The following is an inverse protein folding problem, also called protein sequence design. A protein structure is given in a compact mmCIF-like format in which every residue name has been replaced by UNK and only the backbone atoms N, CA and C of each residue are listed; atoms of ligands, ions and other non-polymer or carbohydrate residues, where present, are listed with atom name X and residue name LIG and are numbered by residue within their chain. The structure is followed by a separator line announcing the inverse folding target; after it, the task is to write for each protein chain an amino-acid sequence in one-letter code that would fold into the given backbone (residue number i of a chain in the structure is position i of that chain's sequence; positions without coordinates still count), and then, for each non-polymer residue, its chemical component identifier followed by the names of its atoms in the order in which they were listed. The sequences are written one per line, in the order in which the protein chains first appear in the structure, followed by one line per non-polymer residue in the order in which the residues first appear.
data_IF_444982887300
#
_entry.id   IF_444982887300
#
_cell.length_a   1.000
_cell.length_b   1.000
_cell.length_c   1.000
_cell.angle_alpha   90.00
_cell.angle_beta   90.00
_cell.angle_gamma   90.00
#
_symmetry.space_group_name_H-M   'P 1'
#
loop_
_entity.id
_entity.type
_entity.pdbx_description
1 polymer ?
#
# COMPACT_ATOMS: atom_id res chain seq x y z
N UNK A 1 -28.36 5.04 2.13
CA UNK A 1 -29.51 5.64 3.36
C UNK A 1 -29.14 6.94 3.06
N UNK A 2 -29.55 8.46 2.61
CA UNK A 2 -29.17 9.56 2.62
C UNK A 2 -28.49 9.84 3.92
N UNK A 3 -27.79 10.48 4.42
CA UNK A 3 -27.34 11.24 5.81
C UNK A 3 -28.61 12.44 5.80
N UNK A 4 -29.71 11.90 6.78
CA UNK A 4 -30.26 12.69 7.53
C UNK A 4 -29.63 14.77 7.39
N UNK A 5 -28.91 14.73 7.37
CA UNK A 5 -28.52 15.99 8.14
C UNK A 5 -26.88 16.25 6.22
N UNK A 6 -27.36 17.43 6.20
CA UNK A 6 -25.95 17.31 5.01
C UNK A 6 -24.61 17.36 5.49
N UNK A 7 -23.42 16.50 5.18
CA UNK A 7 -22.32 16.42 5.72
C UNK A 7 -21.86 17.89 5.54
N UNK A 8 -20.54 18.74 6.28
CA UNK A 8 -19.67 19.61 5.83
C UNK A 8 -18.74 18.81 5.40
N UNK A 9 -18.07 18.88 4.60
CA UNK A 9 -16.90 17.96 4.71
C UNK A 9 -15.60 18.52 5.00
N UNK A 10 -14.75 18.23 5.50
CA UNK A 10 -13.11 18.66 6.15
C UNK A 10 -12.22 17.87 4.95
N UNK A 11 -11.94 16.92 4.37
CA UNK A 11 -11.23 16.63 4.14
C UNK A 11 -10.21 17.47 3.27
N UNK A 12 -10.44 18.38 2.24
CA UNK A 12 -9.38 18.31 1.59
C UNK A 12 -8.62 19.93 2.09
N UNK A 13 -9.37 20.46 3.34
CA UNK A 13 -8.71 21.15 3.67
C UNK A 13 -7.67 20.79 5.21
N UNK A 14 -8.02 19.13 5.37
CA UNK A 14 -6.83 18.57 5.97
C UNK A 14 -5.78 17.98 4.98
N UNK A 15 -6.17 17.22 4.15
CA UNK A 15 -5.14 17.19 2.96
C UNK A 15 -4.20 18.29 2.41
N UNK A 16 -4.71 19.16 1.82
CA UNK A 16 -3.97 20.11 1.51
C UNK A 16 -2.94 20.11 2.63
N UNK A 17 -2.98 20.31 3.89
CA UNK A 17 -2.06 20.97 5.14
C UNK A 17 -1.39 19.73 5.22
N UNK A 18 -1.56 18.35 4.93
CA UNK A 18 -0.71 17.34 5.38
C UNK A 18 0.36 16.73 4.50
N UNK A 19 -0.16 17.05 3.11
CA UNK A 19 0.66 16.55 1.97
C UNK A 19 2.10 17.62 2.17
N UNK A 20 1.90 18.62 2.51
CA UNK A 20 3.08 19.84 2.86
C UNK A 20 4.17 19.64 3.56
N UNK A 21 3.45 18.38 4.86
CA UNK A 21 4.54 17.80 5.42
C UNK A 21 5.53 16.73 5.43
N UNK A 22 6.33 17.18 5.14
CA UNK A 22 7.45 15.69 4.78
C UNK A 22 7.59 14.57 5.76
N UNK A 23 7.21 13.71 4.80
CA UNK A 23 7.12 12.50 6.11
C UNK A 23 7.46 10.94 5.64
N UNK A 24 8.77 11.57 3.76
CA UNK A 24 9.53 10.57 3.86
C UNK A 24 9.76 9.12 4.12
N UNK A 25 9.54 7.96 3.57
CA UNK A 25 10.82 7.09 4.40
C UNK A 25 11.87 6.70 3.90
N UNK A 26 12.95 6.45 4.45
CA UNK A 26 14.24 5.28 4.62
C UNK A 26 14.63 3.78 4.67
N UNK A 27 14.51 3.48 3.35
CA UNK A 27 14.48 1.76 3.06
C UNK A 27 16.06 1.72 3.82
N UNK A 28 17.21 2.29 3.81
CA UNK A 28 18.36 1.63 4.62
C UNK A 28 18.52 2.62 5.86
N UNK A 29 17.36 2.71 6.85
CA UNK A 29 17.19 3.15 7.92
C UNK A 29 17.16 1.82 8.93
N UNK A 30 17.79 1.98 9.80
CA UNK A 30 17.37 0.81 10.72
C UNK A 30 16.45 1.16 11.89
N UNK A 31 16.04 2.19 12.00
CA UNK A 31 14.70 3.22 13.32
C UNK A 31 13.30 2.50 12.12
N UNK A 32 12.36 2.57 13.82
CA UNK A 32 11.29 2.62 13.01
C UNK A 32 10.46 3.75 14.38
N UNK A 33 9.94 4.99 13.55
CA UNK A 33 10.09 5.32 12.12
C UNK A 33 11.31 4.79 11.21
N UNK A 34 11.50 4.95 9.96
CA UNK A 34 12.82 4.93 9.50
C UNK A 34 13.20 6.36 9.23
N UNK A 35 12.18 7.27 9.26
CA UNK A 35 12.36 8.71 9.32
C UNK A 35 11.44 9.69 10.48
N UNK A 36 12.39 10.08 11.42
CA UNK A 36 11.94 10.82 12.65
C UNK A 36 10.79 12.00 12.04
N UNK A 37 11.17 12.41 11.09
CA UNK A 37 9.85 13.29 10.52
C UNK A 37 8.58 12.75 10.19
N UNK A 38 8.27 11.96 9.78
CA UNK A 38 7.01 11.17 9.79
C UNK A 38 6.14 11.56 11.33
N UNK A 39 6.80 11.61 12.69
CA UNK A 39 6.44 11.88 13.60
C UNK A 39 5.70 13.71 13.93
N UNK A 40 6.53 14.25 12.87
CA UNK A 40 5.71 15.59 12.15
C UNK A 40 3.98 15.46 11.94
N UNK A 41 3.76 14.79 11.44
CA UNK A 41 2.56 14.61 11.03
C UNK A 41 1.56 13.58 11.77
N UNK A 42 2.53 12.56 12.68
CA UNK A 42 1.54 11.73 13.72
C UNK A 42 1.17 13.23 15.12
N UNK A 43 1.72 14.13 15.31
CA UNK A 43 1.56 14.52 16.34
C UNK A 43 0.50 15.77 16.23
N UNK A 44 0.54 16.55 15.17
CA UNK A 44 -0.64 16.92 14.44
C UNK A 44 -1.56 16.24 14.38
N UNK A 45 -2.06 15.27 13.63
CA UNK A 45 -2.97 14.39 13.48
C UNK A 45 -4.01 13.92 14.95
N UNK A 46 -2.62 13.03 16.16
CA UNK A 46 -2.99 13.40 17.87
C UNK A 46 -3.93 15.08 17.99
N UNK A 47 -3.09 16.05 17.74
CA UNK A 47 -3.66 17.62 18.46
C UNK A 47 -5.04 17.43 17.54
N UNK A 48 -5.46 17.48 16.50
CA UNK A 48 -6.81 17.01 15.64
C UNK A 48 -7.75 16.24 16.03
N UNK A 49 -6.84 15.03 16.52
CA UNK A 49 -8.19 14.20 16.88
C UNK A 49 -8.62 14.24 18.89
N UNK A 50 -7.88 14.86 19.40
CA UNK A 50 -8.20 15.35 20.91
C UNK A 50 -8.92 16.55 20.43
N UNK A 51 -8.68 17.66 19.41
CA UNK A 51 -9.81 19.00 19.19
C UNK A 51 -11.32 18.24 18.78
N UNK A 52 -11.30 16.97 18.06
CA UNK A 52 -12.44 16.62 17.75
C UNK A 52 -13.24 15.78 18.57
N UNK A 53 -12.21 15.38 19.30
CA UNK A 53 -12.98 15.24 21.12
C UNK A 53 -12.10 13.42 21.26
N UNK A 54 -11.37 13.39 20.85
CA UNK A 54 -11.08 11.74 21.32
C UNK A 54 -10.14 11.66 21.63
N UNK A 55 -10.16 11.38 23.06
CA UNK A 55 -9.56 11.83 24.57
C UNK A 55 -8.77 10.93 24.44
N UNK A 56 -8.62 9.64 24.00
CA UNK A 56 -7.53 9.10 23.96
C UNK A 56 -6.21 8.90 22.71
N UNK A 57 -6.55 9.87 22.11
CA UNK A 57 -5.79 10.00 20.84
C UNK A 57 -4.27 10.58 21.47
N UNK A 58 -3.35 9.19 20.91
CA UNK A 58 -1.96 9.63 21.31
C UNK A 58 -1.15 8.99 20.10
N UNK A 59 0.34 9.53 20.27
CA UNK A 59 1.29 9.00 19.13
C UNK A 59 2.14 7.99 20.48
N UNK A 60 2.28 6.99 19.57
CA UNK A 60 3.54 5.62 20.01
C UNK A 60 5.19 6.28 19.99
N UNK A 61 6.07 5.42 20.78
CA UNK A 61 7.13 5.71 20.57
C UNK A 61 7.91 5.46 19.27
N UNK A 62 7.24 4.29 18.48
CA UNK A 62 7.34 3.86 17.10
C UNK A 62 6.83 4.47 15.97
N UNK A 63 5.68 5.84 16.46
CA UNK A 63 5.41 6.58 15.56
C UNK A 63 3.86 6.11 15.26
N UNK A 64 3.22 5.38 15.97
CA UNK A 64 1.70 5.19 15.62
C UNK A 64 0.98 6.04 16.56
N UNK A 65 -0.02 6.51 15.61
CA UNK A 65 -1.09 7.03 16.16
C UNK A 65 -2.51 6.36 16.44
N UNK A 66 -2.65 5.80 17.83
CA UNK A 66 -3.92 5.42 17.86
C UNK A 66 -4.96 6.23 18.11
N UNK A 67 -6.70 6.09 17.69
CA UNK A 67 -7.52 7.22 18.63
C UNK A 67 -8.54 5.91 18.60
N UNK A 68 -9.72 6.22 19.41
CA UNK A 68 -11.04 5.32 19.64
C UNK A 68 -11.97 6.96 19.52
N UNK A 69 -12.90 6.22 18.16
CA UNK A 69 -14.60 7.03 18.27
C UNK A 69 -15.27 5.99 18.69
N UNK A 70 -15.87 6.64 19.95
CA UNK A 70 -16.73 5.64 21.28
C UNK A 70 -18.54 5.28 20.51
N UNK A 71 -18.65 4.39 20.80
CA UNK A 71 -20.25 3.79 20.40
C UNK A 71 -21.30 4.56 20.69
N UNK A 72 -22.31 5.24 19.63
CA UNK A 72 -22.86 6.05 20.03
C UNK A 72 -24.94 5.02 19.76
N UNK A 73 -24.41 3.56 20.24
CA UNK A 73 -25.68 3.41 19.92
C UNK A 73 -26.29 1.82 21.20
N UNK A 74 -27.21 2.06 21.29
CA UNK A 74 -27.62 0.74 22.52
C UNK A 74 -27.80 -0.51 22.19
N UNK A 75 -27.19 -0.96 21.01
CA UNK A 75 -27.24 -1.90 20.68
C UNK A 75 -25.30 -2.71 21.10
N UNK A 76 -25.81 -3.92 21.96
CA UNK A 76 -25.00 -4.49 22.87
C UNK A 76 -23.62 -5.05 22.34
N UNK A 77 -23.75 -5.74 21.05
CA UNK A 77 -22.81 -6.72 20.64
C UNK A 77 -22.43 -6.06 19.08
N UNK A 78 -22.08 -4.76 19.20
CA UNK A 78 -21.41 -4.18 17.71
C UNK A 78 -20.42 -4.46 17.36
N UNK A 79 -19.20 -5.16 16.54
CA UNK A 79 -18.03 -5.34 16.60
C UNK A 79 -17.40 -4.19 16.76
N UNK A 80 -16.27 -4.24 17.18
CA UNK A 80 -15.03 -3.03 16.77
C UNK A 80 -14.52 -3.20 15.83
N UNK A 81 -14.59 -1.99 14.94
CA UNK A 81 -13.85 -1.88 13.36
C UNK A 81 -12.52 -1.05 13.87
N UNK A 82 -11.88 -1.21 12.96
CA UNK A 82 -10.78 -0.38 12.67
C UNK A 82 -10.32 0.66 11.28
N UNK A 83 -10.34 1.64 11.45
CA UNK A 83 -9.78 2.76 9.94
C UNK A 83 -8.30 2.24 9.94
N UNK A 84 -7.83 2.29 8.94
CA UNK A 84 -6.46 2.54 8.48
C UNK A 84 -5.49 3.01 7.20
N UNK A 85 -4.28 4.03 7.82
CA UNK A 85 -3.81 4.64 6.54
C UNK A 85 -2.43 4.77 6.85
N UNK A 86 -1.49 5.10 6.07
CA UNK A 86 -0.14 5.44 6.50
C UNK A 86 0.55 6.50 6.32
N UNK A 87 0.89 7.38 6.72
CA UNK A 87 1.38 8.55 7.20
C UNK A 87 3.16 8.72 6.23
N UNK A 88 3.86 7.94 6.08
CA UNK A 88 5.26 8.30 4.90
C UNK A 88 4.59 8.38 3.55
N UNK A 89 5.62 8.27 2.54
CA UNK A 89 5.25 8.56 1.20
C UNK A 89 6.47 8.18 0.48
N UNK A 90 6.73 7.64 -0.49
CA UNK A 90 7.26 6.78 -1.27
C UNK A 90 8.88 7.68 -1.34
N UNK A 91 9.83 6.63 -1.07
CA UNK A 91 11.16 7.02 -1.17
C UNK A 91 11.55 7.78 -2.58
N UNK A 92 10.83 6.33 -3.68
CA UNK A 92 11.59 7.10 -5.75
C UNK A 92 11.19 8.26 -5.67
N UNK A 93 10.04 9.27 -5.30
CA UNK A 93 9.39 10.57 -5.72
C UNK A 93 10.08 11.68 -3.95
N UNK A 94 10.40 12.77 -4.40
CA UNK A 94 10.65 13.74 -2.98
C UNK A 94 9.24 14.08 -2.82
N UNK A 95 8.83 14.12 -1.64
CA UNK A 95 7.79 13.95 -0.57
C UNK A 95 8.58 15.61 -0.03
N UNK A 96 9.30 16.22 -0.16
CA UNK A 96 10.55 17.35 0.52
C UNK A 96 9.69 18.81 -0.11
N UNK A 97 8.68 19.34 0.05
CA UNK A 97 8.35 20.96 -0.19
C UNK A 97 7.14 20.90 -1.14
N UNK A 98 6.18 19.99 -1.10
CA UNK A 98 5.49 19.73 -2.08
C UNK A 98 4.51 21.06 -1.95
N UNK A 99 4.11 21.55 -2.83
CA UNK A 99 2.90 22.32 -3.22
C UNK A 99 1.70 22.22 -4.20
N UNK A 100 0.63 22.18 -3.14
CA UNK A 100 -0.46 21.69 -3.49
C UNK A 100 -1.24 22.21 -4.35
N UNK A 101 -1.68 21.84 -5.66
CA UNK A 101 -2.71 22.82 -6.70
C UNK A 101 -4.16 22.23 -6.62
N UNK A 102 -4.95 23.02 -7.08
CA UNK A 102 -6.55 22.51 -7.31
C UNK A 102 -6.75 23.11 -8.33
N UNK A 103 -7.06 21.90 -9.52
CA UNK A 103 -7.65 22.53 -10.63
C UNK A 103 -8.80 22.13 -10.77
N UNK A 104 -9.97 23.10 -10.71
CA UNK A 104 -11.48 23.47 -10.63
C UNK A 104 -11.77 22.80 -11.73
N UNK A 105 -12.92 22.31 -11.62
CA UNK A 105 -13.62 21.63 -12.84
C UNK A 105 -13.06 21.26 -13.94
N UNK A 106 -12.67 19.96 -13.73
CA UNK A 106 -11.56 19.20 -14.99
C UNK A 106 -12.47 18.95 -16.11
N UNK A 107 -12.08 19.83 -17.20
CA UNK A 107 -12.28 19.74 -18.59
C UNK A 107 -12.30 18.41 -19.70
N UNK A 108 -11.51 17.57 -19.29
CA UNK A 108 -10.60 16.67 -19.81
C UNK A 108 -9.27 16.84 -20.85
N UNK A 109 -8.84 18.40 -20.42
CA UNK A 109 -7.51 18.95 -20.87
C UNK A 109 -6.47 18.27 -20.10
N UNK A 110 -5.43 18.42 -20.99
CA UNK A 110 -3.52 18.12 -20.49
C UNK A 110 -3.44 18.75 -19.34
N UNK A 111 -3.29 18.28 -17.98
CA UNK A 111 -2.57 19.58 -16.98
C UNK A 111 -1.66 19.80 -16.93
N UNK A 112 -0.79 21.05 -17.18
CA UNK A 112 0.77 21.28 -17.52
C UNK A 112 0.89 21.44 -15.80
N UNK A 113 2.06 21.07 -15.45
CA UNK A 113 2.47 21.17 -13.90
C UNK A 113 3.51 22.59 -13.96
N UNK A 114 3.53 23.84 -13.20
CA UNK A 114 4.13 24.76 -13.50
C UNK A 114 5.63 24.65 -12.91
N UNK A 115 6.26 24.34 -11.85
CA UNK A 115 6.94 24.39 -11.71
C UNK A 115 8.05 23.39 -12.12
N UNK A 116 7.65 22.74 -13.23
CA UNK A 116 8.00 21.39 -14.05
C UNK A 116 7.06 21.37 -15.33
N UNK A 117 7.28 21.99 -16.36
CA UNK A 117 6.57 21.98 -17.49
C UNK A 117 6.58 20.83 -18.53
N UNK A 118 7.62 20.28 -18.25
CA UNK A 118 7.88 19.02 -18.88
C UNK A 118 7.04 17.77 -17.81
N UNK A 119 6.54 17.98 -17.24
CA UNK A 119 5.29 17.27 -16.07
C UNK A 119 3.66 17.25 -16.82
N UNK A 120 3.39 17.11 -17.53
CA UNK A 120 1.98 17.03 -18.19
C UNK A 120 1.14 15.70 -17.68
N UNK A 121 0.30 15.95 -17.26
CA UNK A 121 -0.71 14.22 -16.60
C UNK A 121 -1.79 14.32 -18.39
N UNK A 122 -1.81 13.48 -18.65
CA UNK A 122 -2.95 13.10 -20.07
C UNK A 122 -3.31 12.36 -19.67
N UNK A 123 -4.46 12.52 -20.35
CA UNK A 123 -6.17 11.43 -20.41
C UNK A 123 -5.63 10.19 -21.29
N UNK A 124 -4.08 10.20 -21.90
CA UNK A 124 -3.78 9.07 -22.80
C UNK A 124 -2.89 8.18 -22.10
N UNK A 125 -2.56 8.95 -21.27
CA UNK A 125 -1.59 8.17 -20.49
C UNK A 125 -1.86 7.52 -19.02
N UNK A 126 -2.90 8.52 -18.47
CA UNK A 126 -3.57 8.42 -17.11
C UNK A 126 -4.98 7.63 -17.60
N UNK A 127 -5.52 7.15 -17.94
CA UNK A 127 -7.05 6.69 -18.07
C UNK A 127 -8.42 6.89 -17.43
N UNK A 128 -8.00 6.77 -15.64
CA UNK A 128 -9.15 7.26 -15.09
C UNK A 128 -9.39 8.70 -14.77
N UNK A 129 -8.72 9.60 -15.60
CA UNK A 129 -9.38 11.39 -15.29
C UNK A 129 -10.52 10.84 -17.00
N UNK A 130 -10.35 10.20 -16.98
CA UNK A 130 -12.29 9.94 -18.27
C UNK A 130 -13.28 10.27 -17.04
N UNK A 131 -12.69 9.60 -15.99
CA UNK A 131 -14.07 9.57 -14.74
C UNK A 131 -14.11 11.23 -14.20
N UNK A 132 -13.44 11.65 -14.17
CA UNK A 132 -13.07 12.91 -13.39
C UNK A 132 -13.24 14.63 -14.23
N UNK A 133 -14.25 14.13 -15.08
CA UNK A 133 -14.93 15.31 -16.02
C UNK A 133 -15.97 16.11 -15.25
N UNK A 134 -15.54 17.69 -14.47
CA UNK A 134 -16.54 17.83 -13.63
C UNK A 134 -16.15 18.35 -12.59
N UNK A 135 -15.19 17.02 -11.91
CA UNK A 135 -13.99 17.52 -10.29
C UNK A 135 -13.38 18.36 -10.25
N UNK A 136 -12.62 18.61 -9.40
CA UNK A 136 -11.57 19.33 -8.59
C UNK A 136 -10.74 18.46 -8.50
N UNK A 137 -9.57 18.56 -8.84
CA UNK A 137 -8.12 18.08 -8.99
C UNK A 137 -7.42 18.31 -8.50
N UNK A 138 -6.51 17.55 -7.33
CA UNK A 138 -5.39 18.09 -6.40
C UNK A 138 -4.31 17.18 -7.42
N UNK A 139 -3.27 18.43 -7.50
CA UNK A 139 -1.60 17.65 -7.77
C UNK A 139 -1.02 18.53 -7.11
N UNK A 140 0.56 17.61 -7.64
CA UNK A 140 1.45 18.80 -6.80
C UNK A 140 2.28 19.83 -7.95
N UNK A 141 3.17 20.45 -7.61
CA UNK A 141 3.37 21.40 -8.85
C UNK A 141 4.76 21.00 -9.89
N UNK A 142 4.70 19.68 -9.99
CA UNK A 142 5.47 19.16 -10.83
C UNK A 142 7.35 18.70 -10.50
N UNK A 143 7.89 19.02 -9.07
CA UNK A 143 9.12 19.03 -8.71
C UNK A 143 8.75 17.39 -7.54
N UNK A 144 7.74 17.45 -6.92
CA UNK A 144 7.50 16.56 -6.28
C UNK A 144 6.71 15.41 -6.28
N UNK A 145 6.52 14.49 -5.74
CA UNK A 145 5.30 13.91 -6.02
C UNK A 145 3.88 14.59 -4.95
N UNK A 146 3.01 14.35 -4.82
CA UNK A 146 1.99 14.64 -4.34
C UNK A 146 1.77 14.52 -2.62
N UNK A 147 1.85 12.73 -2.94
CA UNK A 147 1.59 12.65 -0.93
C UNK A 147 -0.26 12.25 -1.11
N UNK A 148 -1.02 12.25 -2.32
CA UNK A 148 -2.43 11.33 -2.04
C UNK A 148 -1.88 9.93 -1.53
N UNK A 149 -0.95 9.32 -1.71
CA UNK A 149 -0.87 7.92 -1.63
C UNK A 149 0.13 8.36 -0.18
N UNK A 150 -0.03 8.23 1.29
CA UNK A 150 -1.80 7.55 1.31
C UNK A 150 -2.40 8.90 2.72
N UNK A 151 -1.72 9.78 2.45
CA UNK A 151 -2.59 10.87 3.17
C UNK A 151 -3.66 11.74 2.91
N UNK A 152 -3.94 11.24 1.98
CA UNK A 152 -5.85 11.25 1.04
C UNK A 152 -6.72 10.65 1.87
N UNK A 153 -6.29 9.17 2.53
CA UNK A 153 -6.54 7.85 3.53
C UNK A 153 -6.88 8.52 4.77
N UNK A 154 -5.85 8.92 5.11
CA UNK A 154 -5.55 10.02 6.20
C UNK A 154 -6.42 11.13 6.35
N UNK A 155 -6.31 11.73 5.84
CA UNK A 155 -7.51 12.75 5.91
C UNK A 155 -8.94 12.20 5.20
N UNK A 156 -9.06 11.40 5.05
CA UNK A 156 -10.33 10.63 5.13
C UNK A 156 -11.02 10.34 6.20
N UNK A 157 -10.25 9.34 7.14
CA UNK A 157 -10.09 9.26 7.90
C UNK A 157 -10.47 9.89 9.50
N UNK A 158 -9.96 11.27 9.15
CA UNK A 158 -9.75 12.01 10.07
C UNK A 158 -11.21 13.00 9.94
N UNK A 159 -11.43 12.82 8.93
CA UNK A 159 -13.24 13.54 8.18
C UNK A 159 -14.00 13.00 8.81
N UNK A 160 -14.12 11.64 8.36
CA UNK A 160 -15.11 10.77 9.44
C UNK A 160 -14.73 11.05 10.48
N UNK A 161 -14.24 10.74 11.43
CA UNK A 161 -14.08 10.66 12.57
C UNK A 161 -14.82 11.92 13.01
N UNK A 162 -14.39 13.35 12.25
CA UNK A 162 -15.04 14.21 12.45
C UNK A 162 -16.76 14.58 12.63
N UNK A 163 -17.08 14.23 11.66
CA UNK A 163 -18.59 13.46 11.01
C UNK A 163 -18.91 13.16 12.18
N UNK A 164 -18.24 11.99 12.37
CA UNK A 164 -19.29 10.95 13.18
C UNK A 164 -19.00 11.78 14.72
N UNK A 165 -18.55 12.34 15.13
CA UNK A 165 -18.28 13.30 16.85
C UNK A 165 -19.22 14.21 16.56
N UNK A 166 -20.06 14.55 15.33
CA UNK A 166 -20.64 15.48 15.10
C UNK A 166 -22.13 15.05 14.72
N UNK A 167 -22.24 14.20 14.37
CA UNK A 167 -23.73 13.62 14.00
C UNK A 167 -24.47 12.50 14.32
N UNK A 168 -24.94 12.60 15.94
CA UNK A 168 -24.53 11.74 16.60
C UNK A 168 -26.11 10.74 15.80
N UNK A 169 -26.89 11.28 15.13
CA UNK A 169 -27.58 10.74 14.52
C UNK A 169 -27.03 9.22 13.14
N UNK A 170 -25.53 9.57 12.98
CA UNK A 170 -25.23 8.26 12.41
C UNK A 170 -24.92 7.12 13.51
N UNK A 171 -25.64 6.11 13.09
CA UNK A 171 -25.81 5.17 14.45
C UNK A 171 -24.42 4.13 14.34
N UNK A 172 -23.48 3.89 15.15
CA UNK A 172 -22.08 2.91 14.96
C UNK A 172 -21.31 2.26 16.23
N UNK A 173 -21.11 1.38 16.44
CA UNK A 173 -20.46 0.53 17.51
C UNK A 173 -18.66 1.26 17.53
N UNK A 174 -18.11 1.24 18.41
CA UNK A 174 -16.52 1.48 18.94
C UNK A 174 -15.68 1.63 17.69
N UNK A 175 -15.39 2.31 17.27
CA UNK A 175 -14.09 2.79 15.94
C UNK A 175 -12.94 2.84 16.28
N UNK A 176 -11.98 2.25 15.65
CA UNK A 176 -10.60 2.38 16.02
C UNK A 176 -9.50 2.98 14.84
N UNK A 177 -8.95 3.77 15.35
CA UNK A 177 -8.11 5.19 14.02
C UNK A 177 -6.26 4.00 14.56
N UNK A 178 -5.95 3.92 13.60
CA UNK A 178 -4.45 3.55 13.31
C UNK A 178 -3.92 4.03 12.48
N UNK A 179 -2.70 4.90 12.46
CA UNK A 179 -1.75 5.47 11.58
C UNK A 179 -0.57 5.08 11.37
N UNK A 180 -0.34 4.75 10.79
CA UNK A 180 0.98 3.23 10.38
C UNK A 180 2.10 4.23 9.80
N UNK A 181 3.53 4.46 10.56
CA UNK A 181 4.83 4.90 9.90
C UNK A 181 5.11 3.59 8.57
N UNK A 182 6.17 3.64 7.61
CA UNK A 182 6.92 2.73 6.76
C UNK A 182 5.93 2.02 6.10
N UNK A 183 4.96 2.36 5.76
CA UNK A 183 4.54 1.11 5.01
C UNK A 183 5.27 0.62 3.29
N UNK A 184 5.36 1.97 2.99
CA UNK A 184 6.02 2.34 1.51
C UNK A 184 7.51 1.54 1.49
N UNK A 185 8.18 1.04 2.29
CA UNK A 185 9.24 0.30 2.72
C UNK A 185 9.15 -1.33 3.58
N UNK A 186 8.11 -1.64 3.58
CA UNK A 186 7.55 -2.60 4.08
C UNK A 186 7.09 -2.69 5.39
N UNK A 187 7.13 -2.43 6.73
CA UNK A 187 7.26 -2.10 7.72
C UNK A 187 5.97 -1.42 8.50
N UNK A 188 5.11 -0.95 7.67
CA UNK A 188 3.94 -0.44 8.37
C UNK A 188 3.44 -1.03 9.56
N UNK A 189 3.43 -2.30 9.73
CA UNK A 189 2.59 -3.22 10.70
C UNK A 189 3.64 -3.63 11.86
N UNK A 190 5.01 -3.28 11.46
CA UNK A 190 5.79 -4.25 12.82
C UNK A 190 5.73 -4.08 13.96
N UNK A 191 5.27 -3.01 14.21
CA UNK A 191 4.96 -2.22 15.81
C UNK A 191 3.79 -2.55 16.10
N UNK A 192 2.78 -2.56 15.12
CA UNK A 192 0.79 -2.15 15.50
C UNK A 192 0.39 -2.92 16.30
N UNK A 193 0.19 -2.61 17.81
CA UNK A 193 -0.35 -2.98 18.94
C UNK A 193 -1.96 -3.67 18.59
N UNK A 194 -2.02 -5.02 17.80
CA UNK A 194 -3.06 -5.16 17.37
C UNK A 194 -4.51 -5.47 18.74
N UNK A 195 -3.40 -5.83 19.71
CA UNK A 195 -4.36 -6.27 21.26
C UNK A 195 -4.97 -4.85 21.32
N UNK A 196 -4.35 -3.97 21.49
CA UNK A 196 -5.04 -2.63 22.03
C UNK A 196 -6.02 -2.18 20.74
N UNK A 197 -5.65 -2.53 19.45
CA UNK A 197 -6.88 -2.33 18.58
C UNK A 197 -8.12 -3.04 19.14
N UNK A 198 -8.11 -3.99 19.50
CA UNK A 198 -8.96 -5.32 20.01
C UNK A 198 -10.33 -5.31 18.90
N UNK A 199 -9.60 -4.91 17.67
CA UNK A 199 -11.01 -4.89 16.60
C UNK A 199 -11.19 -6.26 15.86
N UNK A 200 -12.36 -6.67 15.38
CA UNK A 200 -12.53 -8.21 15.07
C UNK A 200 -12.13 -7.68 13.02
N UNK A 201 -12.32 -6.52 12.76
CA UNK A 201 -12.29 -6.29 11.23
C UNK A 201 -11.48 -4.91 10.84
N UNK A 202 -10.12 -4.81 10.14
CA UNK A 202 -10.20 -3.45 10.24
C UNK A 202 -9.97 -2.85 8.20
N UNK A 203 -10.06 -1.62 7.86
CA UNK A 203 -10.27 -1.15 6.13
C UNK A 203 -8.99 -0.53 6.38
N UNK A 204 -7.86 -0.95 5.52
CA UNK A 204 -7.08 0.70 4.87
C UNK A 204 -7.57 1.09 4.20
N UNK A 205 -7.53 2.42 4.11
CA UNK A 205 -7.87 3.59 3.17
C UNK A 205 -7.03 3.73 2.41
N UNK A 206 -6.37 2.75 1.47
CA UNK A 206 -5.21 3.11 0.54
C UNK A 206 -5.26 2.43 -0.58
N UNK A 207 -6.30 2.65 -1.40
CA UNK A 207 -6.65 2.17 -2.77
C UNK A 207 -6.61 3.20 -3.59
N UNK A 208 -6.74 2.82 -5.11
CA UNK A 208 -7.34 4.04 -6.19
C UNK A 208 -8.25 4.52 -6.46
N UNK A 209 -9.22 4.11 -7.65
CA UNK A 209 -10.28 4.46 -8.29
C UNK A 209 -11.37 4.41 -7.45
N UNK A 210 -12.19 5.50 -6.97
CA UNK A 210 -13.15 5.59 -6.65
C UNK A 210 -14.34 4.46 -6.60
N UNK A 211 -14.65 3.42 -5.46
CA UNK A 211 -15.13 1.90 -5.55
C UNK A 211 -14.99 0.76 -5.77
N UNK A 212 -13.51 0.98 -5.80
CA UNK A 212 -12.48 -0.48 -5.56
C UNK A 212 -12.57 -0.84 -4.26
N UNK A 213 -12.57 -1.73 -4.06
CA UNK A 213 -11.99 -2.95 -3.13
C UNK A 213 -11.73 -3.62 -3.27
N UNK A 214 -10.04 -4.09 -2.49
CA UNK A 214 -9.05 -5.20 -2.68
C UNK A 214 -9.55 -5.73 -0.93
N UNK A 215 -9.44 -7.37 -1.68
CA UNK A 215 -9.91 -8.50 -0.98
C UNK A 215 -8.62 -9.67 -0.90
N UNK A 216 -8.02 -10.12 -1.94
CA UNK A 216 -6.34 -10.65 -2.51
C UNK A 216 -5.24 -9.70 -2.98
N UNK A 217 -4.07 -10.17 -2.42
CA UNK A 217 -2.95 -9.58 -2.71
C UNK A 217 -2.00 -10.94 -3.16
N UNK A 218 -0.88 -10.66 -3.71
CA UNK A 218 0.17 -11.78 -3.91
C UNK A 218 0.40 -12.19 -2.68
N UNK A 219 0.78 -13.76 -2.78
CA UNK A 219 1.55 -14.38 -1.80
C UNK A 219 2.93 -13.94 -2.12
N UNK A 220 4.08 -13.80 -0.99
CA UNK A 220 5.57 -13.80 -1.73
C UNK A 220 6.31 -14.24 -0.62
N UNK A 221 7.28 -14.83 -1.90
CA UNK A 221 8.65 -14.95 -1.20
C UNK A 221 9.83 -14.20 -1.17
N UNK A 222 10.87 -14.29 -0.66
CA UNK A 222 12.17 -13.56 -1.45
C UNK A 222 12.95 -14.95 -1.47
N UNK A 223 13.93 -14.91 -2.44
CA UNK A 223 14.70 -16.41 -2.82
C UNK A 223 16.13 -15.64 -3.13
N UNK A 224 17.44 -16.41 -2.63
CA UNK A 224 18.69 -15.92 -2.18
C UNK A 224 19.59 -16.81 -3.07
N UNK A 225 19.92 -16.62 -4.35
CA UNK A 225 20.88 -17.74 -5.17
C UNK A 225 22.25 -17.09 -4.82
N UNK A 226 22.73 -18.15 -3.97
CA UNK A 226 24.73 -18.15 -3.83
C UNK A 226 24.93 -19.42 -4.57
N UNK A 227 26.35 -19.15 -5.30
CA UNK A 227 27.21 -19.44 -6.50
C UNK A 227 28.32 -19.59 -5.72
N UNK A 228 28.77 -20.75 -5.67
CA UNK A 228 30.01 -21.17 -5.84
C UNK A 228 30.80 -21.53 -6.89
N UNK A 229 31.44 -20.81 -7.73
CA UNK A 229 32.70 -20.96 -9.05
C UNK A 229 34.02 -21.15 -8.45
N UNK A 230 34.88 -21.45 -9.12
CA UNK A 230 36.42 -22.31 -9.37
C UNK A 230 37.41 -20.77 -9.60
N UNK A 231 38.17 -19.99 -8.47
CA UNK A 231 39.02 -18.70 -8.80
C UNK A 231 40.21 -19.25 -9.20
N UNK A 232 41.41 -18.75 -10.26
CA UNK A 232 42.25 -18.90 -10.77
C UNK A 232 42.79 -17.42 -11.21
N UNK A 233 44.29 -17.36 -11.11
CA UNK A 233 44.68 -16.00 -11.68
C UNK A 233 44.58 -15.81 -13.34
N UNK A 234 43.70 -15.08 -13.87
CA UNK A 234 42.98 -14.70 -15.62
C UNK A 234 44.39 -15.24 -16.40
N UNK A 235 45.52 -14.62 -16.05
CA UNK A 235 46.53 -15.29 -17.24
C UNK A 235 46.55 -16.37 -17.23
N UNK A 236 46.53 -17.41 -16.64
CA UNK A 236 46.09 -18.80 -16.04
C UNK A 236 45.39 -19.99 -15.60
N UNK A 237 44.28 -19.17 -16.65
CA UNK A 237 42.44 -19.52 -15.61
C UNK A 237 42.27 -20.85 -16.78
N UNK A 238 42.77 -21.00 -18.22
CA UNK A 238 42.22 -21.96 -18.83
C UNK A 238 41.88 -23.30 -18.68
N UNK A 239 40.90 -23.82 -19.06
CA UNK A 239 40.35 -25.31 -17.91
C UNK A 239 40.46 -25.11 -16.72
N UNK A 240 40.10 -24.16 -15.97
CA UNK A 240 40.34 -23.99 -14.47
C UNK A 240 39.78 -23.47 -13.68
N UNK A 241 39.28 -22.01 -14.53
CA UNK A 241 38.39 -21.12 -13.71
C UNK A 241 36.98 -20.90 -14.13
N UNK A 242 36.31 -21.10 -13.28
CA UNK A 242 34.83 -21.28 -13.30
C UNK A 242 34.12 -20.30 -12.41
N UNK A 243 33.70 -19.32 -13.54
CA UNK A 243 33.13 -17.92 -12.58
C UNK A 243 32.08 -17.55 -12.30
N UNK A 244 31.98 -17.42 -10.94
CA UNK A 244 30.60 -17.48 -10.29
C UNK A 244 29.75 -16.49 -10.31
N UNK A 245 30.56 -14.99 -11.27
CA UNK A 245 29.43 -13.62 -11.77
C UNK A 245 28.83 -14.15 -12.78
N UNK A 246 30.31 -15.06 -13.81
CA UNK A 246 29.25 -15.61 -15.33
C UNK A 246 28.07 -16.86 -15.37
N UNK A 247 28.18 -17.36 -14.36
CA UNK A 247 27.04 -18.19 -13.93
C UNK A 247 26.01 -17.42 -13.45
N UNK A 248 26.10 -16.81 -12.63
CA UNK A 248 24.86 -16.09 -12.28
C UNK A 248 24.31 -15.00 -13.85
N UNK A 249 24.71 -14.97 -13.77
CA UNK A 249 24.69 -13.44 -15.65
C UNK A 249 24.05 -14.68 -16.55
N UNK A 250 24.51 -16.40 -16.53
CA UNK A 250 23.96 -16.69 -17.42
C UNK A 250 22.33 -17.60 -16.88
N UNK A 251 22.39 -17.51 -15.43
CA UNK A 251 21.01 -18.38 -15.22
C UNK A 251 19.87 -17.25 -15.16
N UNK A 252 20.77 -15.58 -14.91
CA UNK A 252 19.40 -14.94 -15.09
C UNK A 252 18.93 -14.87 -16.67
N UNK A 253 20.07 -14.71 -17.52
CA UNK A 253 19.36 -14.63 -19.27
C UNK A 253 18.71 -16.30 -19.54
N UNK A 254 18.47 -17.02 -18.56
CA UNK A 254 18.05 -18.05 -18.83
C UNK A 254 16.69 -18.51 -18.62
N UNK A 255 16.50 -17.21 -17.38
CA UNK A 255 14.95 -17.54 -16.97
C UNK A 255 13.99 -17.37 -17.93
N UNK A 256 12.38 -17.68 -17.44
CA UNK A 256 11.71 -17.74 -18.54
C UNK A 256 11.23 -16.29 -18.85
N UNK A 257 10.97 -15.54 -19.81
CA UNK A 257 10.83 -13.87 -19.84
C UNK A 257 9.24 -14.29 -19.64
N UNK A 258 8.61 -15.07 -20.32
CA UNK A 258 6.84 -15.10 -19.93
C UNK A 258 6.79 -15.00 -18.16
N UNK A 259 7.57 -15.08 -17.61
CA UNK A 259 7.18 -15.63 -16.04
C UNK A 259 7.81 -14.09 -15.07
N UNK A 260 7.82 -12.96 -15.88
CA UNK A 260 8.53 -11.88 -15.31
C UNK A 260 7.55 -10.82 -14.96
N UNK A 261 7.68 -9.43 -14.48
CA UNK A 261 6.66 -8.36 -13.88
C UNK A 261 6.24 -8.09 -15.29
N UNK A 262 7.52 -7.42 -16.15
CA UNK A 262 7.41 -6.66 -17.28
C UNK A 262 6.50 -7.72 -18.61
N UNK A 263 6.05 -9.26 -18.46
CA UNK A 263 5.18 -9.74 -19.45
C UNK A 263 4.41 -10.24 -18.76
N UNK A 264 3.78 -10.27 -17.39
CA UNK A 264 2.92 -10.43 -16.61
C UNK A 264 1.97 -9.90 -15.88
N UNK A 265 0.77 -10.20 -16.19
CA UNK A 265 -0.80 -9.34 -16.19
C UNK A 265 -2.10 -10.21 -14.70
N UNK A 266 -2.48 -9.28 -14.76
CA UNK A 266 -4.07 -9.82 -13.88
C UNK A 266 -3.41 -10.97 -12.40
N UNK A 267 -3.98 -11.61 -12.66
CA UNK A 267 -3.82 -12.78 -11.76
C UNK A 267 -2.32 -13.55 -11.86
N UNK A 268 -1.29 -13.36 -13.02
CA UNK A 268 0.01 -14.29 -13.24
C UNK A 268 1.06 -14.11 -12.39
N UNK A 269 1.27 -15.07 -11.08
CA UNK A 269 2.36 -14.72 -10.57
C UNK A 269 4.06 -14.30 -11.77
N UNK A 270 5.19 -14.51 -11.29
CA UNK A 270 6.59 -14.06 -11.77
C UNK A 270 7.85 -14.36 -10.65
N UNK A 271 8.79 -14.45 -11.22
CA UNK A 271 9.97 -14.78 -10.57
C UNK A 271 11.23 -13.54 -10.93
N UNK A 272 11.68 -12.74 -10.24
CA UNK A 272 12.44 -11.68 -10.46
C UNK A 272 13.88 -11.33 -10.07
N UNK A 273 14.84 -11.27 -10.72
CA UNK A 273 16.26 -10.83 -9.93
C UNK A 273 15.98 -9.62 -9.31
N UNK A 274 16.44 -8.99 -7.92
CA UNK A 274 16.63 -7.61 -7.74
C UNK A 274 17.62 -6.89 -7.43
N UNK A 275 18.43 -8.12 -7.37
CA UNK A 275 20.33 -7.54 -6.89
C UNK A 275 20.92 -8.57 -7.52
N UNK A 276 21.96 -8.35 -7.84
CA UNK A 276 23.47 -9.31 -8.13
C UNK A 276 24.36 -8.68 -7.68
N UNK A 277 25.22 -9.29 -6.92
CA UNK A 277 26.50 -9.02 -6.60
C UNK A 277 27.48 -10.23 -6.52
N UNK A 278 28.67 -9.96 -6.98
CA UNK A 278 29.59 -11.04 -7.13
C UNK A 278 30.88 -10.77 -7.71
N UNK A 279 31.49 -11.90 -7.46
CA UNK A 279 33.38 -11.97 -8.03
C UNK A 279 33.63 -13.05 -8.70
N UNK A 280 34.68 -13.59 -8.98
CA UNK A 280 35.25 -14.79 -9.77
C UNK A 280 34.73 -15.94 -8.37
N UNK A 281 34.77 -16.05 -7.42
CA UNK A 281 34.63 -17.28 -6.51
C UNK A 281 33.34 -17.48 -6.03
N UNK A 282 32.70 -16.20 -5.64
CA UNK A 282 31.53 -16.62 -5.29
C UNK A 282 30.46 -15.42 -6.14
N UNK A 283 29.27 -15.39 -6.04
CA UNK A 283 28.38 -14.59 -6.62
C UNK A 283 26.45 -14.82 -6.11
N UNK A 284 25.85 -13.78 -6.12
CA UNK A 284 24.63 -13.83 -5.39
C UNK A 284 23.87 -13.11 -6.00
N UNK A 285 22.39 -13.73 -6.31
CA UNK A 285 21.51 -13.13 -6.87
C UNK A 285 20.41 -13.20 -6.06
N UNK A 286 19.57 -11.70 -5.39
CA UNK A 286 18.71 -12.25 -4.64
C UNK A 286 17.56 -12.11 -5.78
N UNK A 287 16.45 -12.45 -5.27
CA UNK A 287 14.91 -12.38 -6.19
C UNK A 287 13.85 -12.04 -5.15
N UNK A 288 12.57 -11.66 -5.73
CA UNK A 288 11.42 -11.70 -5.66
C UNK A 288 10.46 -12.74 -6.25
N UNK A 289 9.54 -13.37 -5.49
CA UNK A 289 8.65 -14.65 -6.01
C UNK A 289 7.43 -14.16 -5.82
N UNK A 290 6.81 -14.10 -6.52
CA UNK A 290 5.30 -13.56 -6.38
C UNK A 290 4.25 -14.30 -6.88
N UNK A 291 3.35 -14.85 -6.41
CA UNK A 291 1.48 -15.31 -7.00
C UNK A 291 0.43 -15.32 -6.19
N UNK A 292 -0.80 -15.40 -6.64
CA UNK A 292 -2.04 -15.07 -5.99
C UNK A 292 -2.34 -16.33 -4.88
N UNK A 293 -1.89 -17.73 -5.55
CA UNK A 293 -2.03 -18.62 -5.11
C UNK A 293 -0.32 -19.56 -4.86
N UNK A 294 -0.79 -19.69 -3.08
CA UNK A 294 0.19 -20.15 -1.95
C UNK A 294 1.51 -21.06 -2.70
N UNK A 295 0.68 -22.09 -3.17
CA UNK A 295 1.24 -23.59 -3.69
C UNK A 295 2.23 -23.16 -4.47
N UNK A 296 2.06 -22.25 -5.89
CA UNK A 296 2.90 -21.68 -6.90
C UNK A 296 4.18 -20.82 -6.35
N UNK A 297 4.35 -20.48 -5.27
CA UNK A 297 5.63 -19.60 -4.77
C UNK A 297 6.62 -20.94 -4.77
N UNK A 298 6.17 -21.76 -4.61
CA UNK A 298 7.31 -23.54 -4.78
C UNK A 298 7.83 -23.44 -6.22
N UNK A 299 6.70 -23.91 -6.80
CA UNK A 299 6.94 -23.92 -8.10
C UNK A 299 7.95 -23.02 -8.85
N UNK A 300 7.60 -21.86 -8.62
CA UNK A 300 8.42 -20.83 -8.89
C UNK A 300 9.79 -20.81 -8.38
N UNK A 301 9.98 -21.30 -7.41
CA UNK A 301 11.76 -21.54 -6.68
C UNK A 301 11.95 -22.55 -7.42
N UNK A 302 11.51 -23.33 -8.00
CA UNK A 302 11.95 -24.64 -8.45
C UNK A 302 12.22 -24.44 -9.94
N UNK A 303 11.90 -23.44 -10.94
CA UNK A 303 12.13 -22.83 -11.43
C UNK A 303 13.60 -22.25 -12.02
N UNK A 304 13.93 -21.22 -10.49
CA UNK A 304 15.24 -20.59 -10.40
C UNK A 304 15.89 -22.30 -10.11
N UNK A 305 15.65 -23.30 -9.53
CA UNK A 305 16.36 -24.56 -9.50
C UNK A 305 16.90 -25.08 -10.73
N UNK A 306 15.74 -25.59 -11.59
CA UNK A 306 16.20 -26.59 -12.87
C UNK A 306 16.95 -25.10 -13.86
N UNK A 307 16.71 -23.52 -13.79
CA UNK A 307 17.68 -22.67 -14.82
C UNK A 307 18.78 -23.37 -14.07
N UNK A 308 19.37 -23.15 -12.83
CA UNK A 308 20.35 -23.19 -12.47
C UNK A 308 21.04 -24.41 -12.69
N UNK A 309 20.34 -25.49 -12.31
CA UNK A 309 20.95 -26.77 -12.86
C UNK A 309 21.28 -27.29 -13.97
N UNK A 310 20.37 -26.65 -15.30
CA UNK A 310 20.72 -26.54 -16.51
C UNK A 310 22.34 -25.95 -17.07
N UNK A 311 21.82 -24.40 -16.17
CA UNK A 311 23.25 -23.70 -16.36
C UNK A 311 24.49 -24.74 -16.06
N UNK A 312 24.71 -25.34 -14.57
CA UNK A 312 25.78 -25.89 -13.98
C UNK A 312 26.37 -26.98 -14.65
N UNK A 313 25.29 -27.75 -15.45
CA UNK A 313 25.64 -28.82 -16.18
C UNK A 313 27.02 -28.63 -16.90
N UNK A 314 27.53 -27.58 -17.44
CA UNK A 314 29.01 -27.31 -18.05
C UNK A 314 30.11 -26.66 -17.02
N UNK A 315 29.81 -26.73 -16.04
CA UNK A 315 30.61 -26.74 -14.93
C UNK A 315 30.98 -27.18 -13.54
N UNK A 316 31.80 -28.05 -13.48
CA UNK A 316 31.55 -29.41 -12.50
C UNK A 316 32.55 -28.99 -11.38
N UNK A 317 33.00 -28.19 -11.22
CA UNK A 317 33.64 -27.61 -9.80
C UNK A 317 32.84 -26.71 -9.00
N UNK A 318 31.87 -26.12 -9.96
CA UNK A 318 30.87 -25.09 -9.74
C UNK A 318 29.56 -25.70 -8.48
N UNK A 319 28.94 -25.25 -7.78
CA UNK A 319 27.85 -25.24 -7.02
C UNK A 319 26.75 -24.12 -6.44
N UNK A 320 25.62 -24.10 -6.37
CA UNK A 320 24.96 -23.38 -5.87
C UNK A 320 24.35 -23.49 -4.43
N UNK A 321 23.56 -22.45 -3.63
CA UNK A 321 22.58 -22.96 -3.05
C UNK A 321 21.33 -21.71 -3.34
N UNK A 322 20.09 -22.35 -3.38
CA UNK A 322 19.12 -21.45 -2.89
C UNK A 322 18.08 -21.29 -1.89
N UNK A 323 18.28 -20.43 -0.97
CA UNK A 323 17.20 -19.88 0.13
C UNK A 323 16.02 -19.45 -0.33
N UNK A 324 15.53 -19.87 0.40
CA UNK A 324 13.69 -19.41 0.03
C UNK A 324 13.06 -18.59 1.70
N UNK A 325 12.46 -17.42 1.54
CA UNK A 325 12.22 -17.24 2.80
C UNK A 325 10.59 -16.50 2.19
N UNK A 326 9.54 -16.92 3.54
CA UNK A 326 8.39 -16.27 3.18
C UNK A 326 8.25 -14.69 3.44
N UNK A 327 7.39 -14.01 2.77
CA UNK A 327 7.40 -12.42 2.89
C UNK A 327 6.17 -12.11 3.59
N UNK A 328 5.17 -11.92 2.59
CA UNK A 328 3.19 -12.10 2.79
C UNK A 328 3.28 -13.12 2.56
N UNK A 329 1.69 -13.19 2.36
CA UNK A 329 0.80 -14.22 2.15
C UNK A 329 -0.43 -13.59 1.47
N UNK A 330 -1.45 -14.09 0.84
CA UNK A 330 -2.52 -13.57 0.12
C UNK A 330 -4.03 -13.21 1.51
N UNK A 331 -4.24 -12.23 1.18
CA UNK A 331 -4.86 -11.99 2.59
C UNK A 331 -6.35 -12.10 2.54
N UNK A 332 -6.97 -12.90 1.50
CA UNK A 332 -8.00 -13.57 0.94
C UNK A 332 -8.40 -15.11 1.73
N UNK A 333 -7.03 -15.65 2.04
CA UNK A 333 -7.06 -16.80 3.04
C UNK A 333 -7.78 -16.17 4.24
N UNK A 334 -7.24 -15.31 4.59
CA UNK A 334 -8.21 -15.15 5.90
C UNK A 334 -9.55 -14.11 5.76
N UNK A 335 -9.62 -13.32 4.91
CA UNK A 335 -10.87 -12.61 4.49
C UNK A 335 -12.23 -13.67 4.26
N UNK A 336 -11.73 -14.63 3.66
CA UNK A 336 -12.66 -15.64 3.46
C UNK A 336 -13.31 -16.19 3.73
N UNK A 337 -12.97 -16.48 5.72
CA UNK A 337 -13.40 -16.88 6.59
C UNK A 337 -14.46 -16.15 7.23
N UNK A 338 -14.21 -14.51 6.88
CA UNK A 338 -15.29 -13.46 7.67
C UNK A 338 -15.77 -12.88 6.28
N UNK A 339 -16.55 -13.24 5.30
CA UNK A 339 -16.75 -12.67 3.83
C UNK A 339 -17.93 -11.64 4.51
N UNK A 340 -18.50 -11.42 5.27
CA UNK A 340 -18.89 -10.06 5.92
C UNK A 340 -18.12 -9.20 5.81
N UNK A 341 -17.18 -8.63 6.23
CA UNK A 341 -16.17 -7.71 6.42
C UNK A 341 -15.97 -7.22 4.51
N UNK A 342 -15.88 -8.16 3.96
CA UNK A 342 -15.86 -7.29 2.45
C UNK A 342 -17.86 -7.12 1.60
N UNK A 343 -18.40 -7.79 2.32
CA UNK A 343 -19.93 -7.12 1.54
C UNK A 343 -19.84 -6.08 2.96
N UNK A 344 -20.05 -5.52 3.24
CA UNK A 344 -20.24 -4.25 4.19
C UNK A 344 -19.39 -3.31 3.50
N UNK A 345 -18.15 -3.92 2.92
CA UNK A 345 -17.41 -2.87 2.66
C UNK A 345 -17.99 -2.49 1.20
N UNK A 346 -18.63 -3.47 0.66
CA UNK A 346 -19.17 -3.04 -1.02
C UNK A 346 -20.66 -2.72 -0.36
N UNK A 347 -21.53 -3.05 0.17
CA UNK A 347 -22.65 -2.01 0.62
C UNK A 347 -22.23 -0.98 0.91
N UNK A 348 -21.23 -0.39 1.68
CA UNK A 348 -21.32 1.01 2.10
C UNK A 348 -20.60 1.88 0.99
N UNK A 349 -20.06 1.75 0.09
CA UNK A 349 -19.43 2.34 -0.93
C UNK A 349 -20.82 2.28 -2.44
N UNK A 350 -21.96 1.39 -1.86
CA UNK A 350 -23.08 1.22 -2.99
C UNK A 350 -24.16 2.34 -2.43
N UNK A 351 -23.96 2.52 -0.91
CA UNK A 351 -24.63 3.64 -0.13
C UNK A 351 -24.30 4.95 -0.43
N UNK A 352 -22.90 4.82 -0.31
CA UNK A 352 -22.43 6.40 -1.12
C UNK A 352 -22.87 6.74 -2.79
N UNK A 353 -23.50 5.58 -3.59
CA UNK A 353 -24.10 6.16 -5.00
C UNK A 353 -23.16 5.16 -5.75
N UNK A 354 -21.40 4.44 -5.16
CA UNK A 354 -20.90 4.47 -5.66
C UNK A 354 -21.08 2.92 -6.60
N UNK A 355 -20.55 2.49 -7.39
CA UNK A 355 -20.44 1.32 -8.56
C UNK A 355 -19.37 0.08 -7.65
N UNK A 356 -19.43 -0.38 -6.95
CA UNK A 356 -18.73 -1.29 -6.38
C UNK A 356 -17.57 -2.48 -7.27
N UNK A 357 -16.60 -2.61 -7.34
CA UNK A 357 -15.54 -3.22 -7.60
C UNK A 357 -14.67 -4.30 -6.56
N UNK A 358 -14.40 -5.38 -6.81
CA UNK A 358 -13.25 -5.88 -6.27
C UNK A 358 -12.33 -6.30 -7.11
N UNK A 359 -10.78 -5.62 -7.02
CA UNK A 359 -9.87 -5.82 -7.30
C UNK A 359 -9.05 -6.05 -6.38
N UNK A 360 -7.62 -6.83 -7.43
CA UNK A 360 -6.69 -7.64 -6.72
C UNK A 360 -5.59 -6.87 -6.94
N UNK A 361 -4.66 -6.93 -5.82
CA UNK A 361 -3.15 -6.12 -5.44
C UNK A 361 -1.83 -7.20 -6.25
N UNK A 362 -1.32 -6.62 -7.33
CA UNK A 362 0.07 -7.12 -7.85
C UNK A 362 1.07 -6.84 -6.94
N UNK A 363 0.81 -6.53 -5.09
CA UNK A 363 1.63 -6.93 -4.30
C UNK A 363 1.43 -6.98 -2.76
N UNK A 364 1.54 -6.86 -2.33
CA UNK A 364 1.39 -6.91 -0.50
C UNK A 364 1.08 -5.22 -0.10
N UNK A 365 0.34 -5.38 0.84
CA UNK A 365 -0.18 -4.48 1.73
C UNK A 365 -0.21 -4.13 3.33
N UNK A 366 -0.09 -3.33 4.09
CA UNK A 366 -0.10 -3.76 5.90
C UNK A 366 -1.63 -4.01 5.62
N UNK A 367 -2.45 -4.20 5.24
CA UNK A 367 -4.05 -5.12 5.34
C UNK A 367 -3.29 -6.22 4.78
N UNK A 368 -3.13 -6.78 4.27
CA UNK A 368 -2.38 -8.39 4.04
C UNK A 368 -1.29 -8.89 5.08
N UNK A 369 -0.67 -7.91 5.91
CA UNK A 369 0.29 -8.18 6.75
C UNK A 369 -0.78 -8.46 8.37
N UNK A 370 -1.82 -7.26 8.59
CA UNK A 370 -2.64 -7.12 9.42
C UNK A 370 -3.40 -8.81 9.55
N UNK A 371 -3.91 -8.80 8.01
CA UNK A 371 -4.92 -10.39 8.38
C UNK A 371 -4.20 -10.90 8.81
N UNK A 372 -2.39 -11.49 8.64
CA UNK A 372 -2.30 -12.76 9.33
C UNK A 372 -1.38 -12.61 10.54
N UNK A 373 -1.68 -11.06 11.04
CA UNK A 373 -1.53 -10.85 12.52
C UNK A 373 -3.17 -11.04 12.97
N UNK A 374 -3.73 -11.54 12.43
CA UNK A 374 -5.10 -12.07 13.29
C UNK A 374 -6.29 -10.60 13.18
N UNK A 375 -6.00 -9.35 12.77
CA UNK A 375 -6.89 -8.38 12.09
C UNK A 375 -7.06 -8.22 10.56
N UNK A 376 -8.45 -9.21 10.28
CA UNK A 376 -8.47 -9.62 8.63
C UNK A 376 -9.03 -7.58 8.57
N UNK A 377 -8.01 -7.46 7.25
CA UNK A 377 -8.27 -5.56 6.75
C UNK A 377 -8.07 -6.48 5.21
N UNK A 378 -9.20 -6.12 3.87
CA UNK A 378 -8.89 -5.50 3.04
C UNK A 378 -9.06 -4.56 2.76
N UNK A 379 -8.39 -3.62 1.73
CA UNK A 379 -8.45 -2.23 1.21
C UNK A 379 -9.48 -1.54 0.73
N UNK A 380 -10.06 -0.27 1.22
CA UNK A 380 -10.61 0.26 0.46
C UNK A 380 -10.56 1.48 -0.29
N UNK A 381 -10.55 2.20 -1.39
CA UNK A 381 -10.46 3.28 -2.21
C UNK A 381 -10.38 5.15 -1.49
N UNK A 382 -8.80 5.42 -1.28
CA UNK A 382 -8.81 6.86 -1.28
C UNK A 382 -9.01 7.72 -2.66
N UNK A 383 -9.12 7.56 -3.49
CA UNK A 383 -9.36 8.35 -4.91
C UNK A 383 -8.27 9.25 -5.47
N UNK A 384 -7.11 8.86 -4.84
CA UNK A 384 -5.60 8.97 -5.11
C UNK A 384 -5.27 7.93 -6.60
N UNK A 385 -4.16 8.58 -7.21
CA UNK A 385 -3.90 8.07 -8.49
C UNK A 385 -2.21 8.47 -8.47
N UNK A 386 -1.88 7.55 -9.66
CA UNK A 386 -0.29 8.22 -10.42
C UNK A 386 0.75 7.80 -9.00
N UNK A 387 0.71 7.05 -8.38
CA UNK A 387 1.42 6.86 -6.89
C UNK A 387 2.63 7.23 -7.09
N UNK A 388 3.96 7.46 -6.45
CA UNK A 388 5.35 7.63 -6.09
C UNK A 388 5.33 7.88 -7.61
N UNK A 389 5.09 9.00 -7.81
CA UNK A 389 5.23 9.96 -9.10
C UNK A 389 4.98 11.25 -8.63
N UNK A 390 5.97 12.24 -9.76
CA UNK A 390 5.45 13.66 -10.64
C UNK A 390 4.09 14.21 -10.58
N UNK A 391 3.78 12.97 -11.42
CA UNK A 391 2.14 13.37 -11.96
C UNK A 391 1.23 12.91 -11.19
N UNK A 392 1.04 12.41 -9.51
CA UNK A 392 0.27 11.86 -8.70
C UNK A 392 -0.72 12.99 -8.30
N UNK A 393 -2.06 12.58 -8.43
CA UNK A 393 -3.19 13.63 -7.97
C UNK A 393 -4.05 12.50 -7.56
N UNK A 394 -4.99 13.74 -6.98
CA UNK A 394 -6.52 13.04 -6.01
C UNK A 394 -8.25 13.56 -6.33
N UNK A 395 -8.87 12.68 -6.59
CA UNK A 395 -10.41 13.69 -6.89
C UNK A 395 -10.71 14.36 -5.45
N UNK A 396 -10.79 15.51 -5.19
CA UNK A 396 -11.79 16.30 -4.36
C UNK A 396 -13.10 15.32 -4.00
N UNK A 397 -13.82 15.17 -4.78
CA UNK A 397 -15.08 14.18 -4.85
C UNK A 397 -14.57 12.77 -4.53
N UNK A 398 -13.85 12.15 -4.89
CA UNK A 398 -13.44 10.93 -4.85
C UNK A 398 -13.04 10.88 -3.04
N UNK A 399 -12.46 11.74 -2.38
CA UNK A 399 -12.07 12.13 -1.11
C UNK A 399 -13.35 12.34 -0.48
N UNK A 400 -14.70 12.78 -0.88
CA UNK A 400 -15.51 13.03 -0.37
C UNK A 400 -16.46 11.80 -0.09
N UNK A 401 -16.20 10.94 -1.33
CA UNK A 401 -17.06 9.71 -1.40
C UNK A 401 -16.01 8.41 -0.42
N UNK A 402 -15.00 8.72 -0.27
CA UNK A 402 -14.39 7.56 0.76
C UNK A 402 -15.21 8.03 1.97
N UNK A 403 -15.09 9.34 2.68
CA UNK A 403 -15.64 10.38 3.54
C UNK A 403 -16.77 9.56 3.89
N UNK A 404 -18.18 9.46 3.04
CA UNK A 404 -19.26 8.85 2.94
C UNK A 404 -19.36 7.55 2.90
N UNK A 405 -18.02 6.50 2.35
CA UNK A 405 -18.14 4.92 1.95
C UNK A 405 -17.54 4.44 4.23
N UNK A 406 -16.96 5.35 4.78
CA UNK A 406 -16.24 5.33 5.87
C UNK A 406 -17.86 4.90 6.71
N UNK A 407 -18.26 6.27 6.78
CA UNK A 407 -19.77 6.71 7.44
C UNK A 407 -20.72 5.36 7.45
N UNK A 408 -20.58 5.33 6.17
CA UNK A 408 -22.13 3.96 5.47
C UNK A 408 -21.39 2.68 5.95
N UNK A 409 -20.42 2.65 5.97
CA UNK A 409 -19.98 1.11 6.35
C UNK A 409 -19.42 1.05 8.21
N UNK A 410 -19.53 2.48 9.11
CA UNK A 410 -20.11 2.51 10.32
C UNK A 410 -21.58 1.91 10.91
N UNK A 411 -22.52 2.33 9.39
CA UNK A 411 -23.81 2.28 10.21
C UNK A 411 -23.86 1.42 9.72
N UNK A 412 -23.53 -0.01 8.52
CA UNK A 412 -23.84 -1.31 8.16
C UNK A 412 -23.38 -2.42 9.14
N UNK A 413 -22.22 -1.80 9.57
CA UNK A 413 -21.96 -2.78 10.80
C UNK A 413 -22.64 -2.37 12.17
N UNK A 414 -23.49 -1.15 12.81
CA UNK A 414 -24.11 -0.94 13.27
C UNK A 414 -26.05 -2.12 12.90
N UNK A 415 -26.40 -1.68 11.80
CA UNK A 415 -27.37 -2.04 11.33
C UNK A 415 -27.43 -3.40 10.99
N UNK A 416 -26.45 -4.48 11.26
CA UNK A 416 -26.05 -5.74 10.96
C UNK A 416 -25.75 -6.65 12.68
N UNK A 417 -25.90 -5.79 13.32
CA UNK A 417 -25.55 -6.52 15.00
C UNK A 417 -26.89 -6.46 15.76
#
# INVERSE_FOLDING_TARGET
MDFNTALTFTVTGRFLRYVQIDTQSDPLSPTIPSTEKQKNLGRLLVQELLEIGLTDAHLDEYGYVYATVPANTDKPDVPVICFCSHMDTAPDCSGTGVKPIIHKNYDGSDIILPDDTTQIIKLKEHADLKNQVGNDLVTASGTTLLGADNKAGVAEIMDACYQLMRHPEIKHGTIKILFTPDEEIGRGVDKADIAKLGAFAAYTMDGESAGNMENETFSADGAKLIIQGVSAHPGFAQGKMESAIKIAGKIIAALPDNLSPEHTGDMQGFVHPVDMSGHIETAVVDFIIRDFEDDKLAEHADTIRQVADEVLKVYPNSTYTLETQQQYRNMKNVLAQHPQIVDYGMEAMRRAGLSPKLCSIRGGTDGSRLSFMGLPTPNIFAGEHAFHSKQEWVSVQDMQKAVETILHLCMVWEEKA
#
